data_IF_504092113849
#
_entry.id   IF_504092113849
#
_cell.length_a   1.000
_cell.length_b   1.000
_cell.length_c   1.000
_cell.angle_alpha   90.00
_cell.angle_beta   90.00
_cell.angle_gamma   90.00
#
_symmetry.space_group_name_H-M   'P 1'
#
loop_
_entity.id
_entity.type
_entity.pdbx_description
1 polymer ?
#
# COMPACT_ATOMS: atom_id res chain seq x y z
N UNK A 1 -2.63 29.05 13.07
CA UNK A 1 -3.93 27.90 13.18
C UNK A 1 -4.55 28.25 14.80
N UNK A 2 -4.98 28.16 15.57
CA UNK A 2 -5.75 28.67 16.76
C UNK A 2 -7.30 27.41 16.97
N UNK A 3 -7.37 26.73 18.14
CA UNK A 3 -7.81 25.92 18.62
C UNK A 3 -8.62 26.98 19.57
N UNK A 4 -9.88 27.64 19.56
CA UNK A 4 -11.31 28.09 20.07
C UNK A 4 -11.61 27.58 21.96
N UNK A 5 -11.56 26.40 21.98
CA UNK A 5 -11.88 25.51 23.08
C UNK A 5 -10.50 25.21 23.78
N UNK A 6 -9.00 25.17 23.72
CA UNK A 6 -8.31 25.12 24.26
C UNK A 6 -7.41 26.23 24.18
N UNK A 7 -7.48 26.96 24.01
CA UNK A 7 -6.69 28.50 23.69
C UNK A 7 -5.29 28.40 22.43
N UNK A 8 -5.12 26.72 22.44
CA UNK A 8 -3.73 26.58 21.95
C UNK A 8 -3.92 27.07 20.38
N UNK A 9 -2.37 27.93 20.13
CA UNK A 9 -2.08 27.89 18.12
C UNK A 9 -0.88 27.56 18.00
N UNK A 10 -0.63 27.68 16.57
CA UNK A 10 0.26 27.03 16.16
C UNK A 10 0.31 27.69 14.46
N UNK A 11 1.78 27.93 14.40
CA UNK A 11 1.86 29.11 13.88
C UNK A 11 1.70 28.47 12.01
N UNK A 12 1.34 27.55 11.85
CA UNK A 12 0.78 26.74 10.45
C UNK A 12 0.59 25.42 10.38
N UNK A 13 0.52 24.86 9.67
CA UNK A 13 0.20 23.56 9.02
C UNK A 13 2.22 22.85 9.45
N UNK A 14 2.41 21.92 9.29
CA UNK A 14 3.38 20.97 9.70
C UNK A 14 3.02 19.85 8.89
N UNK A 15 4.27 19.30 7.91
CA UNK A 15 3.83 18.06 7.09
C UNK A 15 4.31 17.08 8.04
N UNK A 16 3.55 15.79 7.76
CA UNK A 16 3.73 15.05 8.66
C UNK A 16 3.66 13.62 7.44
N UNK A 17 4.24 12.78 8.01
CA UNK A 17 4.74 11.24 6.49
C UNK A 17 3.44 10.59 7.01
N UNK A 18 2.88 10.01 5.54
CA UNK A 18 1.76 9.49 5.51
C UNK A 18 2.16 8.18 5.46
N UNK A 19 1.89 6.89 6.44
CA UNK A 19 2.33 5.36 6.45
C UNK A 19 1.12 4.57 5.52
N UNK A 20 1.86 4.37 4.83
CA UNK A 20 1.18 3.18 3.79
C UNK A 20 0.66 2.02 4.12
N UNK A 21 -0.58 1.20 4.10
CA UNK A 21 -1.06 0.16 4.57
C UNK A 21 -0.59 -0.66 2.97
N UNK A 22 0.25 -1.02 2.67
CA UNK A 22 0.24 -1.30 1.39
C UNK A 22 2.42 -1.83 0.98
N UNK A 23 2.17 -3.20 1.21
CA UNK A 23 4.06 -3.17 1.30
C UNK A 23 4.66 -3.40 -0.14
N UNK A 24 5.53 -3.44 -0.31
CA UNK A 24 6.42 -3.51 -1.90
C UNK A 24 6.27 -5.06 -2.37
N UNK A 25 6.04 -4.96 -3.73
CA UNK A 25 6.49 -6.34 -3.87
C UNK A 25 5.11 -6.94 -5.19
N UNK A 26 5.77 -8.07 -5.43
CA UNK A 26 4.35 -8.20 -6.86
C UNK A 26 2.91 -9.20 -5.89
N UNK A 27 1.96 -8.45 -6.94
CA UNK A 27 0.36 -8.93 -6.36
C UNK A 27 0.08 -9.08 -7.62
N UNK A 28 -0.99 -10.44 -7.38
CA UNK A 28 -1.50 -11.21 -8.53
C UNK A 28 -3.39 -11.02 -8.41
N UNK A 29 -3.94 -11.05 -9.42
CA UNK A 29 -5.35 -11.11 -9.26
C UNK A 29 -5.94 -12.69 -9.15
N UNK A 30 -6.94 -12.95 -8.28
CA UNK A 30 -7.32 -14.15 -8.46
C UNK A 30 -7.53 -14.82 -9.09
N UNK A 31 -7.29 -16.04 -8.88
CA UNK A 31 -7.08 -17.45 -9.84
C UNK A 31 -8.52 -17.49 -10.78
N UNK A 32 -10.11 -16.89 -10.26
CA UNK A 32 -10.60 -16.88 -11.29
C UNK A 32 -10.86 -16.00 -12.11
N UNK A 33 -9.78 -15.07 -12.10
CA UNK A 33 -9.57 -13.68 -12.70
C UNK A 33 -8.26 -14.05 -13.63
N UNK A 34 -7.40 -15.15 -13.64
CA UNK A 34 -6.45 -15.36 -14.36
C UNK A 34 -6.44 -15.44 -15.80
N UNK A 35 -6.27 -15.08 -16.50
CA UNK A 35 -5.94 -15.36 -18.20
C UNK A 35 -4.90 -16.19 -18.61
N UNK A 36 -4.94 -17.67 -19.00
CA UNK A 36 -4.19 -18.39 -19.57
C UNK A 36 -2.63 -18.14 -19.78
N UNK A 37 -2.38 -17.17 -20.46
CA UNK A 37 -0.94 -16.24 -20.69
C UNK A 37 -0.45 -15.85 -19.27
N UNK A 38 -0.77 -15.51 -18.18
CA UNK A 38 -0.60 -15.40 -16.89
C UNK A 38 0.26 -16.15 -16.30
N UNK A 39 1.61 -15.96 -15.93
CA UNK A 39 2.58 -16.78 -15.08
C UNK A 39 1.75 -16.38 -13.57
N UNK A 40 0.88 -17.71 -12.62
CA UNK A 40 1.23 -17.49 -11.62
C UNK A 40 2.36 -16.91 -10.55
N UNK A 41 2.30 -16.43 -9.29
CA UNK A 41 3.46 -15.59 -8.80
C UNK A 41 3.67 -17.33 -7.94
N UNK A 42 3.19 -18.08 -7.83
CA UNK A 42 3.58 -19.48 -7.09
C UNK A 42 4.45 -20.31 -7.90
N UNK A 43 4.59 -19.89 -9.13
CA UNK A 43 6.09 -20.67 -9.85
C UNK A 43 7.07 -20.04 -9.90
N UNK A 44 6.98 -18.88 -8.84
CA UNK A 44 8.35 -18.45 -8.72
C UNK A 44 9.43 -17.58 -10.27
N UNK A 45 9.99 -17.15 -9.93
CA UNK A 45 11.19 -16.17 -11.23
C UNK A 45 10.67 -14.48 -10.63
N UNK A 46 10.44 -14.12 -9.83
CA UNK A 46 10.55 -12.75 -9.53
C UNK A 46 11.49 -12.63 -8.42
N UNK A 47 11.83 -11.28 -8.37
CA UNK A 47 12.67 -10.38 -8.06
C UNK A 47 12.30 -9.56 -7.13
N UNK A 48 11.63 -9.57 -6.61
CA UNK A 48 10.64 -9.07 -4.89
C UNK A 48 10.30 -9.59 -4.21
N UNK A 49 9.48 -9.80 -3.30
CA UNK A 49 8.91 -10.55 -2.09
C UNK A 49 7.28 -10.58 -3.14
N UNK A 50 6.55 -11.41 -3.19
CA UNK A 50 5.48 -12.20 -3.85
C UNK A 50 4.36 -12.38 -2.75
N UNK A 51 3.08 -11.75 -3.52
CA UNK A 51 2.21 -11.62 -1.98
C UNK A 51 0.34 -12.30 -3.36
N UNK A 52 0.83 -13.89 -3.35
CA UNK A 52 0.18 -14.66 -3.90
C UNK A 52 -1.69 -14.29 -3.62
N UNK A 53 -2.60 -13.96 -4.48
CA UNK A 53 -3.44 -14.58 -3.88
C UNK A 53 -4.13 -15.78 -4.32
N UNK A 54 -5.20 -15.81 -3.09
CA UNK A 54 -5.59 -17.31 -2.90
C UNK A 54 -6.75 -17.68 -3.34
#
# INVERSE_FOLDING_TARGET
>A
YRCRDCGTAAPGRVEQPVERLLDEGWYEVPPRARRHVAQPLCRGGFDAPVHPER
#
